data_IF_232306732066
#
_entry.id   IF_232306732066
#
_cell.length_a   1.000
_cell.length_b   1.000
_cell.length_c   1.000
_cell.angle_alpha   90.00
_cell.angle_beta   90.00
_cell.angle_gamma   90.00
#
_symmetry.space_group_name_H-M   'P 1'
#
loop_
_entity.id
_entity.type
_entity.pdbx_description
1 polymer ?
#
# COMPACT_ATOMS: atom_id res chain seq x y z
N UNK A 1 -35.76 21.03 47.29
CA UNK A 1 -35.09 22.09 46.39
C UNK A 1 -34.45 20.71 45.16
N UNK A 2 -35.78 20.64 44.55
CA UNK A 2 -35.24 19.48 43.12
C UNK A 2 -35.73 20.05 41.87
N UNK A 3 -35.99 20.82 41.99
CA UNK A 3 -36.58 22.07 40.54
C UNK A 3 -35.33 22.55 39.55
N UNK A 4 -34.21 23.07 40.28
CA UNK A 4 -33.37 23.06 40.12
C UNK A 4 -32.00 22.14 39.03
N UNK A 5 -32.65 20.98 39.58
CA UNK A 5 -31.80 19.71 39.16
C UNK A 5 -31.91 19.43 37.72
N UNK A 6 -33.17 19.60 37.26
CA UNK A 6 -33.74 19.55 35.68
C UNK A 6 -33.23 21.15 34.68
N UNK A 7 -32.94 21.83 35.37
CA UNK A 7 -32.85 22.95 34.41
C UNK A 7 -31.66 22.93 33.47
N UNK A 8 -29.94 22.66 34.05
CA UNK A 8 -28.80 22.31 33.85
C UNK A 8 -28.98 21.40 32.34
N UNK A 9 -29.77 20.15 32.37
CA UNK A 9 -30.23 19.39 31.34
C UNK A 9 -31.07 19.64 30.36
N UNK A 10 -32.04 20.73 30.44
CA UNK A 10 -33.20 21.46 29.73
C UNK A 10 -32.36 22.38 29.40
N UNK A 11 -31.70 23.07 29.47
CA UNK A 11 -31.26 24.49 29.00
C UNK A 11 -29.84 23.34 27.75
N UNK A 12 -29.48 22.40 27.95
CA UNK A 12 -28.79 21.79 26.92
C UNK A 12 -29.78 21.64 25.91
N UNK A 13 -30.51 21.08 26.15
CA UNK A 13 -31.38 20.43 24.95
C UNK A 13 -31.82 21.41 24.36
N UNK A 14 -31.93 22.77 24.97
CA UNK A 14 -32.85 23.74 23.77
C UNK A 14 -31.53 24.60 23.21
N UNK A 15 -30.16 24.36 23.12
CA UNK A 15 -28.84 24.79 22.72
C UNK A 15 -28.75 23.81 21.03
N UNK A 16 -29.84 23.01 20.63
CA UNK A 16 -29.03 21.96 19.93
C UNK A 16 -29.62 22.45 18.37
N UNK A 17 -30.18 23.46 18.24
CA UNK A 17 -30.59 23.76 16.88
C UNK A 17 -29.97 24.84 16.00
N UNK A 18 -29.29 24.06 15.10
CA UNK A 18 -28.74 24.55 13.76
C UNK A 18 -27.06 23.97 13.62
N UNK A 19 -27.44 22.46 13.60
CA UNK A 19 -26.38 22.14 12.65
C UNK A 19 -26.38 22.26 11.46
N UNK A 20 -25.46 22.84 10.46
CA UNK A 20 -25.55 22.97 9.06
C UNK A 20 -24.68 21.81 8.43
N UNK A 21 -25.62 20.71 8.39
CA UNK A 21 -25.00 19.56 7.81
C UNK A 21 -24.20 18.84 6.55
N UNK A 22 -24.38 19.59 5.71
CA UNK A 22 -23.65 19.67 4.28
C UNK A 22 -24.06 21.39 3.84
N UNK A 23 -23.31 22.07 2.94
CA UNK A 23 -23.77 23.72 3.10
C UNK A 23 -22.92 23.46 1.32
N UNK A 24 -22.71 22.45 0.75
CA UNK A 24 -22.70 22.71 -0.74
C UNK A 24 -22.33 21.05 -1.66
N UNK A 25 -23.60 20.70 -1.92
CA UNK A 25 -23.25 19.94 -2.95
C UNK A 25 -22.72 19.60 -4.31
N UNK A 26 -20.81 19.83 -3.17
CA UNK A 26 -20.28 20.05 -4.78
C UNK A 26 -20.23 18.40 -5.30
N UNK A 27 -20.89 18.29 -6.51
CA UNK A 27 -20.39 17.75 -7.52
C UNK A 27 -19.75 17.64 -8.50
N UNK A 28 -19.34 16.46 -8.95
CA UNK A 28 -17.98 16.09 -9.48
C UNK A 28 -18.97 16.29 -11.16
N UNK A 29 -18.34 16.77 -12.17
CA UNK A 29 -18.45 16.64 -13.73
C UNK A 29 -17.84 15.10 -13.84
N UNK A 30 -18.30 14.27 -15.12
CA UNK A 30 -18.40 13.27 -15.23
C UNK A 30 -16.60 12.98 -15.74
N UNK A 31 -16.05 14.29 -16.26
CA UNK A 31 -14.74 14.37 -16.19
C UNK A 31 -13.86 13.92 -15.06
N UNK A 32 -13.92 14.95 -14.31
CA UNK A 32 -13.59 15.26 -12.70
C UNK A 32 -13.68 13.34 -12.18
N UNK A 33 -14.72 12.74 -12.17
CA UNK A 33 -14.63 11.55 -12.07
C UNK A 33 -13.77 10.54 -12.63
N UNK A 34 -13.81 10.87 -13.78
CA UNK A 34 -13.29 10.25 -14.76
C UNK A 34 -11.70 9.91 -14.77
N UNK A 35 -10.98 11.40 -14.27
CA UNK A 35 -9.43 11.52 -14.04
C UNK A 35 -9.11 11.08 -12.52
N UNK A 36 -10.10 11.03 -11.80
CA UNK A 36 -10.12 10.21 -10.62
C UNK A 36 -9.87 9.28 -10.51
N UNK A 37 -10.89 8.06 -11.20
CA UNK A 37 -10.59 6.58 -11.49
C UNK A 37 -9.09 6.31 -12.47
N UNK A 38 -9.56 7.04 -13.25
CA UNK A 38 -7.77 6.43 -13.78
C UNK A 38 -6.53 7.17 -12.99
N UNK A 39 -6.89 7.93 -12.30
CA UNK A 39 -5.44 7.66 -11.31
C UNK A 39 -5.63 7.10 -10.26
N UNK A 40 -6.25 6.98 -9.80
CA UNK A 40 -6.98 5.74 -8.29
C UNK A 40 -6.93 4.32 -8.58
N UNK A 41 -7.06 3.64 -9.74
CA UNK A 41 -7.98 2.81 -10.41
C UNK A 41 -7.33 1.47 -9.63
N UNK A 42 -7.60 0.52 -8.54
CA UNK A 42 -7.03 -0.48 -8.08
C UNK A 42 -6.68 -1.01 -8.80
N UNK A 43 -6.71 -1.85 -9.77
CA UNK A 43 -6.44 -3.04 -10.84
C UNK A 43 -6.02 -2.19 -11.68
N UNK A 44 -5.98 -1.32 -12.07
CA UNK A 44 -4.71 -0.38 -13.29
C UNK A 44 -3.00 -0.23 -12.52
N UNK A 45 -3.39 -0.20 -10.98
CA UNK A 45 -2.10 -0.01 -10.15
C UNK A 45 -1.92 -1.42 -9.93
N UNK A 46 -2.63 -2.48 -9.67
CA UNK A 46 -1.79 -4.13 -10.17
C UNK A 46 -1.61 -4.54 -10.99
N UNK A 47 -1.92 -3.64 -12.20
CA UNK A 47 -1.21 -4.23 -13.59
C UNK A 47 0.07 -3.39 -13.65
N UNK A 48 0.32 -2.41 -13.19
CA UNK A 48 2.17 -1.83 -13.03
C UNK A 48 2.65 -2.87 -12.54
N UNK A 49 2.69 -3.96 -11.92
CA UNK A 49 3.42 -4.54 -11.21
C UNK A 49 3.86 -5.77 -12.06
N UNK A 50 2.82 -6.14 -13.01
CA UNK A 50 3.01 -6.93 -14.14
C UNK A 50 4.57 -5.81 -14.61
N UNK A 51 4.08 -5.24 -15.30
CA UNK A 51 5.12 -4.17 -16.23
C UNK A 51 6.57 -3.97 -15.25
N UNK A 52 6.54 -3.94 -13.99
CA UNK A 52 7.97 -4.35 -13.37
C UNK A 52 8.39 -5.55 -13.07
N UNK A 53 7.55 -6.69 -13.05
CA UNK A 53 8.05 -7.80 -13.16
C UNK A 53 8.77 -8.25 -14.63
N UNK A 54 8.35 -7.77 -15.77
CA UNK A 54 8.66 -8.03 -17.34
C UNK A 54 10.32 -7.40 -17.03
N UNK A 55 9.89 -6.27 -16.80
CA UNK A 55 11.51 -6.05 -16.97
C UNK A 55 12.44 -6.21 -15.51
N UNK A 56 11.99 -6.82 -14.69
CA UNK A 56 13.17 -7.53 -13.67
C UNK A 56 13.47 -8.92 -14.30
N UNK A 57 12.80 -9.48 -15.14
CA UNK A 57 12.69 -10.65 -16.03
C UNK A 57 13.79 -10.33 -17.15
N UNK A 58 13.53 -9.39 -17.79
CA UNK A 58 14.68 -9.03 -19.10
C UNK A 58 15.93 -8.45 -17.88
N UNK A 59 15.99 -7.93 -17.14
CA UNK A 59 17.60 -7.90 -16.00
C UNK A 59 18.39 -8.87 -15.73
N UNK A 60 17.23 -9.96 -15.45
CA UNK A 60 17.35 -11.37 -15.16
C UNK A 60 18.44 -12.27 -16.03
N UNK A 61 17.39 -11.80 -17.21
CA UNK A 61 18.28 -12.64 -18.41
C UNK A 61 19.62 -12.10 -18.98
N UNK A 62 19.56 -10.88 -18.76
CA UNK A 62 20.87 -10.77 -19.06
C UNK A 62 21.91 -10.55 -18.34
N UNK A 63 21.88 -10.86 -16.75
CA UNK A 63 22.55 -10.99 -15.89
C UNK A 63 23.38 -12.16 -16.39
N UNK A 64 22.62 -13.09 -16.28
CA UNK A 64 22.97 -14.67 -17.17
C UNK A 64 24.12 -14.72 -18.24
N UNK A 65 24.39 -13.80 -18.49
CA UNK A 65 25.44 -13.61 -19.84
C UNK A 65 27.19 -12.57 -18.99
N UNK A 66 26.64 -12.54 -17.49
CA UNK A 66 27.73 -11.87 -16.84
C UNK A 66 28.50 -12.88 -16.22
N UNK A 67 29.84 -13.10 -15.99
CA UNK A 67 30.57 -13.98 -15.51
C UNK A 67 30.65 -14.25 -13.87
N UNK A 68 30.27 -15.20 -13.49
CA UNK A 68 29.85 -14.92 -12.12
C UNK A 68 31.22 -15.32 -11.49
N UNK A 69 31.81 -14.38 -10.63
CA UNK A 69 32.99 -14.76 -9.65
C UNK A 69 32.32 -15.31 -8.72
N UNK A 70 32.84 -17.14 -8.44
CA UNK A 70 32.53 -18.11 -7.20
C UNK A 70 34.18 -18.90 -6.36
N UNK A 71 34.14 -18.31 -5.61
CA UNK A 71 34.84 -19.42 -4.74
C UNK A 71 34.24 -20.57 -3.73
N UNK A 72 34.60 -21.67 -4.02
CA UNK A 72 34.23 -23.01 -3.23
C UNK A 72 35.19 -23.77 -2.91
N UNK A 73 35.12 -23.94 -1.87
CA UNK A 73 36.34 -24.81 -0.72
C UNK A 73 35.82 -26.34 -0.81
N UNK A 74 35.88 -26.86 -1.14
CA UNK A 74 35.51 -28.19 -1.07
C UNK A 74 36.76 -29.38 -0.58
N UNK A 75 36.10 -30.04 0.95
CA UNK A 75 37.02 -30.86 1.73
C UNK A 75 36.34 -32.33 1.42
N UNK A 76 37.48 -33.34 1.06
CA UNK A 76 36.92 -34.67 1.02
C UNK A 76 37.82 -35.56 1.52
N UNK A 77 37.55 -36.55 2.43
CA UNK A 77 38.48 -37.24 3.21
C UNK A 77 38.07 -38.68 2.89
N UNK A 78 38.73 -39.95 2.37
CA UNK A 78 37.91 -41.21 2.20
C UNK A 78 39.45 -41.39 2.88
N UNK A 79 39.15 -42.59 3.17
CA UNK A 79 39.98 -43.59 4.55
C UNK A 79 41.32 -42.95 5.15
N UNK A 80 40.83 -41.56 5.85
CA UNK A 80 41.44 -40.89 6.61
C UNK A 80 42.66 -40.17 6.15
N UNK A 81 42.49 -40.34 4.27
CA UNK A 81 43.27 -39.59 3.67
C UNK A 81 42.38 -38.27 3.09
N UNK A 82 43.28 -36.75 3.50
CA UNK A 82 42.49 -35.85 2.62
C UNK A 82 42.35 -35.43 1.09
N UNK A 83 41.94 -36.11 0.49
CA UNK A 83 42.20 -35.67 -1.27
C UNK A 83 41.69 -34.26 -1.99
N UNK A 84 41.23 -33.70 -0.88
CA UNK A 84 41.47 -31.71 -1.59
C UNK A 84 42.12 -31.15 -0.84
N UNK A 85 43.02 -30.53 -1.19
CA UNK A 85 43.82 -29.47 -0.05
C UNK A 85 42.75 -27.98 0.50
#
# INVERSE_FOLDING_TARGET
MNFVKYIFPAVLFLSGTSLKAQDSLKTLSATQVMEIVKKFHPVAKQADIFVEKAKADVTISKAAFDPVLKNEMAQKTFDGIDYYY
#
